data_IF_249703560261
#
_entry.id   IF_249703560261
#
_cell.length_a   1.000
_cell.length_b   1.000
_cell.length_c   1.000
_cell.angle_alpha   90.00
_cell.angle_beta   90.00
_cell.angle_gamma   90.00
#
_symmetry.space_group_name_H-M   'P 1'
#
loop_
_entity.id
_entity.type
_entity.pdbx_description
1 polymer ?
#
# COMPACT_ATOMS: atom_id res chain seq x y z
N UNK A 1 4.55 2.47 4.09
CA UNK A 1 4.82 3.12 5.42
C UNK A 1 5.05 2.17 6.47
N UNK A 2 4.46 0.94 6.70
CA UNK A 2 4.47 0.29 7.58
C UNK A 2 5.62 -0.30 7.48
N UNK A 3 6.46 -0.70 5.90
CA UNK A 3 7.43 -2.11 5.81
C UNK A 3 7.04 -3.62 5.72
N UNK A 4 5.06 -3.40 5.73
CA UNK A 4 4.69 -4.93 5.68
C UNK A 4 4.76 -5.43 4.31
N UNK A 5 5.26 -6.29 3.94
CA UNK A 5 4.33 -7.07 2.63
C UNK A 5 3.35 -7.28 2.81
N UNK A 6 2.74 -6.87 1.13
CA UNK A 6 1.07 -6.87 1.07
C UNK A 6 0.87 -8.52 1.05
N UNK A 7 1.78 -9.39 0.58
CA UNK A 7 1.14 -11.04 1.01
C UNK A 7 1.21 -11.53 2.08
N UNK A 8 1.88 -10.73 3.24
CA UNK A 8 2.07 -11.27 4.00
C UNK A 8 1.05 -11.39 5.00
N UNK A 9 1.00 -12.47 6.27
CA UNK A 9 0.19 -12.63 7.06
C UNK A 9 -0.75 -11.52 7.96
N UNK A 10 0.66 -10.39 8.37
CA UNK A 10 0.61 -9.38 9.06
C UNK A 10 -0.57 -8.50 8.43
N UNK A 11 -0.02 -8.32 7.11
CA UNK A 11 -0.81 -7.58 6.25
C UNK A 11 -2.02 -7.91 6.24
N UNK A 12 -2.67 -8.85 6.32
CA UNK A 12 -4.25 -9.43 6.24
C UNK A 12 -4.85 -9.39 7.84
N UNK A 13 -3.80 -9.55 8.82
CA UNK A 13 -4.13 -9.31 9.77
C UNK A 13 -4.64 -7.78 10.04
N UNK A 14 -3.62 -7.04 9.89
CA UNK A 14 -4.32 -5.25 9.73
C UNK A 14 -5.11 -5.02 9.21
N UNK A 15 -4.80 -5.70 7.64
CA UNK A 15 -6.29 -5.29 6.40
C UNK A 15 -7.82 -5.79 7.38
N UNK A 16 -7.48 -6.67 7.82
CA UNK A 16 -8.65 -6.89 9.07
C UNK A 16 -9.39 -6.46 10.13
N UNK A 17 -8.26 -6.03 10.81
CA UNK A 17 -8.59 -5.16 11.78
C UNK A 17 -8.97 -3.69 11.40
N UNK A 18 -8.76 -2.96 10.27
CA UNK A 18 -8.69 -2.00 10.09
C UNK A 18 -10.65 -2.07 9.25
N UNK A 19 -10.51 -2.81 8.66
CA UNK A 19 -11.95 -3.41 7.96
C UNK A 19 -13.15 -3.28 8.97
N UNK A 20 -12.72 -4.20 9.83
CA UNK A 20 -13.67 -4.55 11.03
C UNK A 20 -14.13 -3.54 11.67
N UNK A 21 -12.94 -2.12 12.44
CA UNK A 21 -13.24 -1.18 12.79
C UNK A 21 -14.34 -0.42 12.23
N UNK A 22 -13.57 0.06 10.71
CA UNK A 22 -14.71 0.44 9.30
C UNK A 22 -16.20 -0.10 9.92
N UNK A 23 -16.17 -1.28 9.74
CA UNK A 23 -17.43 -2.25 9.77
C UNK A 23 -18.47 -1.69 11.24
N UNK A 24 -17.71 -1.90 12.35
CA UNK A 24 -18.45 -1.27 13.35
C UNK A 24 -19.17 -0.23 13.49
N UNK A 25 -18.12 0.72 13.32
CA UNK A 25 -18.81 2.14 13.41
C UNK A 25 -19.44 2.81 12.09
N UNK A 26 -19.16 2.28 11.24
CA UNK A 26 -20.44 2.52 9.82
C UNK A 26 -21.45 2.18 9.88
N UNK A 27 -21.83 0.66 10.74
CA UNK A 27 -22.98 0.13 11.30
C UNK A 27 -23.60 1.11 12.27
N UNK A 28 -22.91 1.55 12.96
CA UNK A 28 -22.99 2.21 14.29
C UNK A 28 -23.86 3.45 14.03
N UNK A 29 -22.85 4.42 13.41
CA UNK A 29 -23.48 5.27 12.37
C UNK A 29 -24.44 5.53 11.51
N UNK A 30 -24.94 4.56 11.11
CA UNK A 30 -26.39 3.84 9.94
C UNK A 30 -27.65 3.60 11.22
N UNK A 31 -27.41 3.23 12.05
CA UNK A 31 -28.18 2.75 12.69
C UNK A 31 -28.77 4.03 13.98
N UNK A 32 -27.81 5.12 14.26
CA UNK A 32 -28.05 6.06 14.75
C UNK A 32 -28.70 6.87 14.23
N UNK A 33 -28.33 7.19 12.90
CA UNK A 33 -28.92 7.74 11.70
C UNK A 33 -30.32 7.26 11.60
N UNK A 34 -30.45 5.75 11.52
CA UNK A 34 -31.97 5.77 11.17
C UNK A 34 -32.77 5.77 12.27
N UNK A 35 -32.46 5.84 13.82
CA UNK A 35 -33.29 6.93 15.02
C UNK A 35 -33.74 8.17 15.15
N UNK A 36 -32.30 8.61 14.70
CA UNK A 36 -33.48 10.11 14.34
C UNK A 36 -33.78 10.39 13.18
N UNK A 37 -33.93 9.93 12.05
CA UNK A 37 -34.40 10.05 10.95
C UNK A 37 -35.07 9.36 10.08
N UNK A 38 -35.62 8.42 11.14
CA UNK A 38 -36.64 7.20 10.46
C UNK A 38 -35.38 6.37 9.24
N UNK A 39 -36.34 5.13 8.78
CA UNK A 39 -35.15 4.54 7.93
C UNK A 39 -36.30 4.46 6.48
N UNK A 40 -35.37 4.64 5.53
CA UNK A 40 -35.94 4.73 4.28
C UNK A 40 -36.83 3.63 3.61
N UNK A 41 -37.45 3.82 2.64
CA UNK A 41 -38.07 2.75 2.12
C UNK A 41 -37.21 1.26 1.94
N UNK A 42 -36.27 1.39 1.14
CA UNK A 42 -35.23 0.43 1.19
C UNK A 42 -34.63 -0.44 2.58
N UNK A 43 -35.02 0.08 3.41
CA UNK A 43 -34.30 -0.17 4.73
C UNK A 43 -35.22 -0.53 5.65
N UNK A 44 -36.99 -0.38 5.60
CA UNK A 44 -37.89 -0.46 6.57
C UNK A 44 -37.55 -2.19 7.33
N UNK A 45 -37.79 -2.13 8.58
CA UNK A 45 -37.17 -3.54 9.36
C UNK A 45 -35.82 -3.71 9.59
N UNK A 46 -34.84 -3.10 8.76
CA UNK A 46 -34.02 -3.45 9.08
C UNK A 46 -32.87 -2.87 10.59
N UNK A 47 -33.37 -1.70 10.90
CA UNK A 47 -32.44 -0.79 11.91
C UNK A 47 -31.09 0.08 10.95
N UNK A 48 -31.57 0.20 9.96
CA UNK A 48 -30.25 1.18 9.18
C UNK A 48 -30.64 2.11 8.69
N UNK A 49 -30.09 3.16 8.18
CA UNK A 49 -30.50 4.28 7.25
C UNK A 49 -30.07 4.13 5.62
N UNK A 50 -28.65 3.32 5.57
CA UNK A 50 -28.49 2.84 4.49
C UNK A 50 -28.21 1.49 4.01
N UNK A 51 -28.42 1.40 3.20
CA UNK A 51 -28.37 -0.20 2.51
C UNK A 51 -27.17 -0.59 1.93
N UNK A 52 -25.86 0.45 1.68
CA UNK A 52 -25.03 0.12 1.82
C UNK A 52 -24.18 0.94 2.34
N UNK A 53 -22.79 0.68 2.97
CA UNK A 53 -22.02 1.29 3.62
C UNK A 53 -20.75 1.77 3.30
N UNK A 54 -20.20 0.86 2.56
CA UNK A 54 -18.92 0.48 2.29
C UNK A 54 -18.88 -0.08 0.89
N UNK A 55 -17.98 0.99 0.19
CA UNK A 55 -17.56 0.73 -1.05
C UNK A 55 -15.10 0.81 -1.33
N UNK A 56 -15.01 -0.34 -1.67
CA UNK A 56 -13.69 0.29 -2.13
C UNK A 56 -13.74 0.81 -3.82
N UNK A 57 -12.90 2.01 -3.54
CA UNK A 57 -13.26 3.43 -4.52
C UNK A 57 -11.82 3.07 -5.51
N UNK A 58 -11.69 3.37 -6.44
CA UNK A 58 -10.15 3.29 -6.82
C UNK A 58 -9.22 4.57 -6.85
N UNK A 59 -9.37 5.45 -6.02
CA UNK A 59 -8.83 6.75 -5.34
C UNK A 59 -7.92 7.14 -6.23
N UNK A 60 -8.17 7.41 -6.94
CA UNK A 60 -6.94 7.76 -8.50
C UNK A 60 -6.25 9.19 -8.28
N UNK A 61 -6.93 10.29 -7.49
CA UNK A 61 -7.13 11.73 -8.11
C UNK A 61 -6.48 11.97 -6.10
N UNK A 62 -7.14 10.83 -5.12
CA UNK A 62 -7.12 11.01 -4.10
C UNK A 62 -5.33 10.22 -3.13
N UNK A 63 -4.76 9.48 -4.27
CA UNK A 63 -3.65 9.11 -3.85
C UNK A 63 -2.69 9.95 -4.31
N UNK A 64 -2.58 10.62 -5.42
CA UNK A 64 -1.74 11.63 -5.52
C UNK A 64 -1.65 12.54 -4.95
N UNK A 65 -2.74 12.83 -3.83
CA UNK A 65 -2.61 13.96 -3.11
C UNK A 65 -2.36 13.68 -1.81
N UNK A 66 -2.28 12.24 -1.23
CA UNK A 66 -1.52 11.56 -0.04
C UNK A 66 -0.71 11.15 -0.13
N UNK A 67 0.52 11.42 -1.36
CA UNK A 67 2.02 11.74 -1.43
C UNK A 67 2.16 10.61 -2.46
N UNK A 68 1.32 10.64 -3.34
CA UNK A 68 1.72 9.86 -4.71
C UNK A 68 2.06 7.88 -4.11
N UNK A 69 0.68 7.80 -3.32
CA UNK A 69 0.81 6.03 -2.95
C UNK A 69 -0.13 5.37 -3.97
N UNK A 70 -0.06 3.93 -4.29
CA UNK A 70 -1.12 3.25 -5.35
C UNK A 70 -2.56 3.89 -5.06
N UNK A 71 -3.21 3.67 -6.04
CA UNK A 71 -4.46 3.75 -5.42
C UNK A 71 -5.36 2.80 -5.13
N UNK A 72 -6.44 2.71 -4.95
CA UNK A 72 -7.10 1.91 -3.86
C UNK A 72 -6.72 0.95 -2.72
N UNK A 73 -6.76 -0.46 -2.87
CA UNK A 73 -6.19 -1.11 -2.19
C UNK A 73 -5.16 -2.10 -2.46
N UNK A 74 -4.69 -1.83 -3.92
CA UNK A 74 -3.67 -3.06 -4.84
C UNK A 74 -2.45 -2.38 -4.40
N UNK A 75 -1.17 -2.74 -4.69
CA UNK A 75 0.15 -2.06 -4.52
C UNK A 75 0.46 -1.47 -5.98
N UNK A 76 1.64 -0.91 -5.94
CA UNK A 76 2.02 -0.39 -7.36
C UNK A 76 2.04 -1.30 -7.85
N UNK A 77 1.37 -1.08 -9.58
CA UNK A 77 1.59 -1.76 -10.58
C UNK A 77 3.06 -2.06 -11.38
N UNK A 78 3.91 -0.71 -10.94
CA UNK A 78 5.51 -0.94 -11.08
C UNK A 78 5.86 0.38 -10.80
N UNK A 79 7.21 0.12 -10.00
CA UNK A 79 7.73 0.93 -8.76
C UNK A 79 8.16 2.42 -9.65
N UNK A 80 8.28 2.25 -11.08
CA UNK A 80 8.53 3.18 -12.16
C UNK A 80 7.43 2.91 -13.35
N UNK A 81 6.86 4.09 -13.40
CA UNK A 81 6.14 4.37 -14.78
C UNK A 81 5.72 5.70 -15.37
N UNK A 82 5.59 5.79 -17.16
CA UNK A 82 4.71 6.56 -17.37
C UNK A 82 3.60 6.91 -17.23
N UNK A 83 3.05 7.88 -17.32
CA UNK A 83 1.92 8.44 -16.44
C UNK A 83 1.98 9.54 -17.65
N UNK A 84 0.59 9.52 -18.99
CA UNK A 84 0.27 10.29 -19.79
C UNK A 84 -0.97 11.14 -19.25
N UNK A 85 -0.76 12.72 -19.19
CA UNK A 85 -1.70 13.58 -18.41
C UNK A 85 -2.11 14.76 -19.61
N UNK A 86 -3.29 14.77 -19.63
CA UNK A 86 -3.75 16.30 -20.58
C UNK A 86 -2.24 17.59 -20.54
N UNK A 87 -1.36 17.74 -20.23
CA UNK A 87 -0.18 18.07 -19.99
C UNK A 87 0.95 17.67 -20.04
N UNK A 88 1.19 16.58 -20.35
CA UNK A 88 2.15 15.59 -20.99
C UNK A 88 2.29 14.76 -20.20
N UNK A 89 3.52 13.96 -20.86
CA UNK A 89 3.94 12.69 -20.28
C UNK A 89 5.05 12.79 -19.12
N UNK A 90 5.29 12.18 -17.91
CA UNK A 90 6.05 12.56 -16.96
C UNK A 90 6.02 10.23 -16.46
N UNK A 91 7.23 10.76 -16.03
CA UNK A 91 7.73 9.80 -15.35
C UNK A 91 7.20 9.83 -13.69
N UNK A 92 7.01 8.64 -13.09
CA UNK A 92 6.65 8.43 -11.83
C UNK A 92 6.86 7.74 -11.23
N UNK A 93 7.50 7.61 -10.34
CA UNK A 93 8.80 6.77 -9.43
C UNK A 93 7.82 6.79 -7.49
N UNK A 94 7.67 5.61 -7.09
CA UNK A 94 7.11 5.29 -6.00
C UNK A 94 8.37 5.83 -4.99
N UNK A 95 7.29 6.78 -4.49
CA UNK A 95 8.25 8.24 -3.81
C UNK A 95 8.47 7.30 -2.14
N UNK A 96 8.53 6.04 -1.87
CA UNK A 96 8.94 5.83 -0.54
C UNK A 96 10.27 4.77 -1.55
N UNK A 97 10.09 3.66 -2.02
CA UNK A 97 11.16 3.15 -2.93
C UNK A 97 12.28 4.42 -3.06
N UNK A 98 11.91 5.39 -3.56
CA UNK A 98 12.92 6.60 -3.40
C UNK A 98 14.13 6.99 -2.38
N UNK A 99 12.56 6.72 -0.93
CA UNK A 99 13.54 7.18 0.45
C UNK A 99 14.57 6.02 0.48
N UNK A 100 14.11 4.81 0.09
CA UNK A 100 14.78 3.48 0.34
C UNK A 100 15.98 3.46 -0.03
N UNK A 101 16.16 4.01 -1.49
CA UNK A 101 17.33 4.12 -2.54
C UNK A 101 18.32 5.17 -2.30
N UNK A 102 17.80 6.12 -1.64
CA UNK A 102 18.67 7.01 -1.09
C UNK A 102 19.14 6.36 0.40
N UNK A 103 18.97 6.02 1.10
CA UNK A 103 19.55 5.67 2.31
C UNK A 103 20.46 4.38 1.85
N UNK A 104 19.83 3.34 0.88
CA UNK A 104 21.11 2.72 0.16
C UNK A 104 22.26 2.99 -0.49
N UNK A 105 22.13 4.52 -1.07
CA UNK A 105 23.18 5.49 -1.16
C UNK A 105 23.27 4.96 -2.80
N UNK A 106 22.33 4.57 -3.55
CA UNK A 106 22.06 3.91 -4.56
C UNK A 106 20.75 4.49 -5.84
N UNK A 107 20.37 6.00 -5.64
CA UNK A 107 18.98 6.76 -5.76
C UNK A 107 19.98 7.83 -7.07
N UNK A 108 20.16 6.58 -7.85
CA UNK A 108 20.99 7.63 -9.17
C UNK A 108 20.18 7.28 -10.66
N UNK A 109 20.67 7.82 -11.73
CA UNK A 109 20.05 7.34 -13.28
C UNK A 109 19.79 5.68 -13.44
N UNK A 110 20.63 5.51 -13.35
CA UNK A 110 21.10 4.18 -13.74
C UNK A 110 20.86 2.95 -12.79
N UNK A 111 19.86 3.41 -11.67
CA UNK A 111 19.47 2.54 -10.72
C UNK A 111 17.81 2.52 -11.52
N UNK A 112 17.49 3.56 -11.69
CA UNK A 112 15.94 3.87 -12.10
C UNK A 112 15.50 3.49 -13.31
N UNK A 113 17.16 3.73 -14.18
CA UNK A 113 16.64 2.50 -15.71
C UNK A 113 16.72 1.12 -15.67
N UNK A 114 17.03 0.77 -14.85
CA UNK A 114 17.53 -0.89 -14.44
C UNK A 114 16.11 -0.98 -14.07
N UNK A 115 15.16 -0.45 -13.09
CA UNK A 115 13.84 -0.88 -13.00
C UNK A 115 12.66 -0.40 -13.45
N UNK A 116 13.16 0.30 -14.77
CA UNK A 116 12.37 0.83 -15.63
C UNK A 116 12.60 -0.74 -16.77
N UNK A 117 13.65 -0.93 -17.27
CA UNK A 117 13.97 -1.99 -17.84
C UNK A 117 13.81 -3.55 -17.16
N UNK A 118 13.22 -3.83 -16.51
CA UNK A 118 12.84 -4.69 -15.43
C UNK A 118 11.43 -4.90 -15.03
N UNK A 119 10.34 -3.64 -16.14
CA UNK A 119 9.39 -3.60 -15.97
C UNK A 119 8.78 -2.99 -14.69
N UNK A 120 9.67 -2.04 -13.91
CA UNK A 120 9.31 -1.79 -12.67
C UNK A 120 9.69 -2.17 -11.32
N UNK A 121 10.30 -4.06 -11.54
CA UNK A 121 10.55 -4.59 -10.49
C UNK A 121 12.18 -3.97 -9.76
N UNK A 122 12.15 -4.39 -8.52
CA UNK A 122 12.75 -4.10 -8.25
C UNK A 122 13.91 -5.48 -6.85
N UNK A 123 13.46 -6.85 -7.62
CA UNK A 123 14.12 -7.97 -7.51
C UNK A 123 15.26 -8.18 -7.84
N UNK A 124 16.07 -7.32 -9.56
CA UNK A 124 17.24 -7.41 -9.91
C UNK A 124 18.11 -6.58 -9.52
N UNK A 125 17.68 -5.93 -8.47
CA UNK A 125 18.52 -5.05 -7.37
C UNK A 125 19.74 -5.69 -6.58
N UNK A 126 20.51 -6.23 -6.54
CA UNK A 126 21.35 -7.05 -5.88
C UNK A 126 22.07 -5.88 -4.22
N UNK A 127 22.05 -4.49 -4.57
CA UNK A 127 21.91 -4.24 -3.78
C UNK A 127 21.04 -3.62 -2.42
N UNK A 128 19.84 -4.09 -2.67
CA UNK A 128 18.99 -3.83 -1.66
C UNK A 128 18.76 -5.56 -1.15
N UNK A 129 19.39 -6.35 -1.15
CA UNK A 129 19.20 -7.48 -0.43
C UNK A 129 20.08 -7.97 0.96
N UNK A 130 20.98 -6.95 1.24
CA UNK A 130 21.57 -6.58 2.49
C UNK A 130 20.24 -5.43 3.18
N UNK A 131 19.21 -5.25 3.23
CA UNK A 131 18.59 -4.27 3.61
C UNK A 131 16.91 -5.34 3.82
N UNK A 132 16.68 -4.97 5.05
CA UNK A 132 15.42 -5.11 5.99
C UNK A 132 14.60 -4.34 6.44
N UNK A 133 13.34 -4.34 6.81
CA UNK A 133 12.61 -3.85 7.48
C UNK A 133 12.42 -4.53 8.87
N UNK A 134 12.79 -3.62 9.47
CA UNK A 134 11.94 -4.19 11.51
C UNK A 134 11.23 -3.06 12.28
N UNK A 135 10.17 -3.41 12.42
CA UNK A 135 8.79 -2.65 12.98
C UNK A 135 9.11 -1.45 11.78
N UNK A 136 8.50 -1.14 10.66
CA UNK A 136 8.62 -0.16 9.73
C UNK A 136 9.65 1.09 9.54
N UNK A 137 10.87 0.07 10.55
CA UNK A 137 12.15 1.53 9.78
C UNK A 137 13.43 0.18 8.75
N UNK A 138 13.61 0.63 7.94
CA UNK A 138 14.74 -0.03 7.34
C UNK A 138 15.98 0.02 7.94
N UNK A 139 16.85 -1.52 7.70
CA UNK A 139 17.91 -1.50 8.82
C UNK A 139 18.63 -2.69 7.49
N UNK A 140 19.84 -2.40 8.31
CA UNK A 140 20.99 -3.88 7.64
C UNK A 140 20.21 -4.78 8.03
N UNK A 141 20.43 -6.16 7.44
CA UNK A 141 19.78 -7.40 7.79
C UNK A 141 21.55 -7.91 8.56
N UNK A 142 22.36 -7.50 8.71
CA UNK A 142 23.14 -8.71 9.32
C UNK A 142 23.38 -7.64 11.01
N UNK A 143 22.56 -6.64 10.88
CA UNK A 143 22.59 -5.40 12.34
C UNK A 143 21.36 -6.49 13.54
N UNK A 144 20.38 -7.22 12.10
CA UNK A 144 19.59 -7.86 13.19
C UNK A 144 19.85 -9.00 14.23
N UNK A 145 19.31 -8.83 15.00
CA UNK A 145 19.74 -10.22 16.37
C UNK A 145 18.65 -11.53 16.09
N UNK A 146 19.43 -12.44 16.50
CA UNK A 146 18.49 -13.36 16.16
C UNK A 146 16.93 -13.71 16.64
N UNK A 147 16.97 -12.91 17.65
CA UNK A 147 15.19 -12.58 18.23
C UNK A 147 14.11 -12.08 17.67
N UNK A 148 14.90 -11.13 16.73
CA UNK A 148 14.70 -9.71 15.96
C UNK A 148 14.38 -10.14 14.05
N UNK A 149 14.76 -11.64 13.97
CA UNK A 149 14.71 -12.37 12.39
C UNK A 149 13.65 -11.95 12.27
N UNK A 150 12.61 -12.94 13.31
CA UNK A 150 11.28 -13.24 12.92
C UNK A 150 10.28 -12.33 12.54
N UNK A 151 10.60 -10.94 12.62
CA UNK A 151 9.90 -9.87 12.51
C UNK A 151 10.21 -8.75 11.35
N UNK A 152 11.48 -9.17 11.46
CA UNK A 152 11.93 -8.67 9.73
C UNK A 152 11.18 -9.17 8.34
N UNK A 153 11.06 -8.37 7.59
CA UNK A 153 10.83 -8.57 5.91
C UNK A 153 11.72 -7.67 4.87
N UNK A 154 12.33 -8.66 4.31
CA UNK A 154 13.08 -8.01 3.12
C UNK A 154 13.04 -6.85 2.59
N UNK A 155 13.82 -5.67 1.96
CA UNK A 155 13.20 -4.43 1.34
C UNK A 155 12.13 -4.64 -0.09
N UNK A 156 12.75 -5.65 -0.56
CA UNK A 156 12.19 -6.44 -1.99
C UNK A 156 11.13 -6.79 -2.09
N UNK A 157 10.77 -7.61 -0.67
CA UNK A 157 9.36 -8.16 -0.84
C UNK A 157 8.40 -6.77 -0.37
N UNK A 158 8.89 -5.61 0.37
CA UNK A 158 7.95 -4.55 0.00
C UNK A 158 7.58 -4.06 -0.23
N UNK A 159 8.73 -4.28 -1.62
CA UNK A 159 8.27 -3.07 -3.25
C UNK A 159 8.15 -4.15 -4.47
N UNK A 160 7.40 -5.44 -4.13
CA UNK A 160 6.97 -6.40 -5.15
C UNK A 160 5.98 -5.46 -5.50
N UNK A 161 6.04 -5.62 -6.76
CA UNK A 161 5.05 -5.01 -7.98
C UNK A 161 3.29 -5.97 -8.35
N UNK A 162 1.96 -5.25 -8.47
CA UNK A 162 0.67 -6.23 -8.60
C UNK A 162 1.50 -7.21 -9.66
N UNK A 163 2.06 -7.06 -10.49
CA UNK A 163 2.27 -8.41 -11.56
C UNK A 163 3.12 -9.57 -10.55
N UNK A 164 4.26 -8.94 -10.38
CA UNK A 164 5.13 -10.11 -8.86
C UNK A 164 4.73 -10.97 -8.31
N UNK A 165 2.98 -10.34 -7.90
CA UNK A 165 2.06 -11.13 -6.55
C UNK A 165 1.56 -11.73 -7.16
N UNK A 166 1.13 -11.70 -8.35
CA UNK A 166 0.21 -12.11 -8.98
C UNK A 166 0.52 -13.47 -9.78
N UNK A 167 1.93 -14.04 -9.85
CA UNK A 167 2.34 -14.56 -10.46
C UNK A 167 2.32 -16.04 -9.63
#
# INVERSE_FOLDING_TARGET
QNGIPFEGMEAQFETRKIFSQLKIESDRASRDLASEYGEPLWCRESGFRNTHLRAVAPTVSNSKLAGNVSAGIEPWAANVFTEQTAKGTFIRKNTELTKVLRKAGINNKDTWDKIMEDGGSVQGLKELDKWCYLEGKMVFCNDIENGDREKTYPVKDVFRTFKEINQ
#
